data_IF_454351249056
#
_entry.id   IF_454351249056
#
_cell.length_a   1.000
_cell.length_b   1.000
_cell.length_c   1.000
_cell.angle_alpha   90.00
_cell.angle_beta   90.00
_cell.angle_gamma   90.00
#
_symmetry.space_group_name_H-M   'P 1'
#
loop_
_entity.id
_entity.type
_entity.pdbx_description
1 polymer ?
#
# COMPACT_ATOMS: atom_id res chain seq x y z
N UNK A 1 11.39 -6.88 -7.12
CA UNK A 1 9.61 -7.13 -6.96
C UNK A 1 8.85 -6.54 -5.49
N UNK A 2 8.03 -6.14 -5.36
CA UNK A 2 7.49 -5.65 -4.33
C UNK A 2 7.08 -7.10 -3.74
N UNK A 3 6.95 -7.27 -1.82
CA UNK A 3 6.84 -8.36 -1.19
C UNK A 3 5.62 -8.16 -0.26
N UNK A 4 4.64 -9.15 0.44
CA UNK A 4 3.64 -8.47 1.45
C UNK A 4 4.84 -9.15 2.85
N UNK A 5 5.97 -8.40 2.98
CA UNK A 5 6.51 -8.07 4.27
C UNK A 5 6.89 -7.39 5.35
N UNK A 6 6.46 -5.88 5.03
CA UNK A 6 6.38 -4.87 5.71
C UNK A 6 6.77 -5.03 7.06
N UNK A 7 5.84 -5.24 8.05
CA UNK A 7 5.83 -5.74 9.45
C UNK A 7 7.34 -6.71 9.67
N UNK A 8 8.00 -7.10 8.84
CA UNK A 8 8.89 -8.17 9.17
C UNK A 8 9.99 -7.11 8.73
N UNK A 9 10.09 -5.61 8.71
CA UNK A 9 11.17 -4.71 8.26
C UNK A 9 10.82 -3.66 9.73
N UNK A 10 10.10 -4.11 10.27
CA UNK A 10 9.90 -3.16 11.40
C UNK A 10 11.03 -3.31 12.90
N UNK A 11 11.89 -2.15 12.96
CA UNK A 11 12.84 -2.40 14.33
C UNK A 11 12.34 -2.31 15.38
N UNK A 12 13.93 -2.78 16.43
CA UNK A 12 12.74 -2.26 17.82
C UNK A 12 12.95 -0.50 17.79
N UNK A 13 13.75 0.57 17.20
CA UNK A 13 12.97 1.32 17.98
C UNK A 13 11.41 1.87 17.19
N UNK A 14 11.08 1.43 16.30
CA UNK A 14 9.32 1.22 15.73
C UNK A 14 9.00 0.79 16.87
N UNK A 15 8.50 -0.15 17.27
CA UNK A 15 8.39 -0.77 18.59
C UNK A 15 8.36 -0.41 19.75
N UNK A 16 8.88 0.88 20.11
CA UNK A 16 9.82 1.31 21.18
C UNK A 16 8.70 2.93 20.79
N UNK A 17 8.80 3.56 19.82
CA UNK A 17 8.20 4.48 19.26
C UNK A 17 6.72 4.15 19.62
N UNK A 18 5.90 2.90 18.92
CA UNK A 18 4.89 2.92 18.87
C UNK A 18 4.56 2.21 20.86
N UNK A 19 5.21 1.84 21.64
CA UNK A 19 4.91 1.65 23.28
C UNK A 19 4.94 2.85 23.45
N UNK A 20 5.80 4.43 23.33
CA UNK A 20 5.96 5.65 23.23
C UNK A 20 4.60 6.20 23.19
N UNK A 21 4.02 5.67 21.85
CA UNK A 21 2.74 6.75 21.83
C UNK A 21 1.96 6.40 22.54
N UNK A 22 1.89 5.03 22.43
CA UNK A 22 0.57 4.13 23.43
C UNK A 22 0.67 4.60 24.61
N UNK A 23 1.44 4.43 25.55
CA UNK A 23 1.76 4.65 27.11
C UNK A 23 1.09 6.49 27.18
N UNK A 24 1.09 7.02 26.15
CA UNK A 24 0.58 8.69 26.74
C UNK A 24 1.51 9.22 28.12
N UNK A 25 3.01 8.70 28.50
CA UNK A 25 3.79 8.93 29.74
C UNK A 25 3.13 8.20 30.87
N UNK A 26 2.26 7.15 30.51
CA UNK A 26 2.30 6.17 32.14
C UNK A 26 2.86 5.11 31.82
N UNK A 27 3.78 4.65 33.30
CA UNK A 27 4.96 3.53 33.59
C UNK A 27 3.72 2.45 33.20
N UNK A 28 2.74 2.63 34.40
CA UNK A 28 1.99 1.14 34.09
C UNK A 28 1.30 0.94 32.75
N UNK A 29 0.80 1.62 32.05
CA UNK A 29 0.37 1.77 30.86
C UNK A 29 1.83 1.03 29.51
N UNK A 30 3.06 1.91 29.97
CA UNK A 30 4.20 0.88 29.08
C UNK A 30 4.36 -0.49 29.60
N UNK A 31 4.41 -0.60 30.92
CA UNK A 31 4.64 -1.87 31.10
C UNK A 31 3.76 -3.39 30.32
N UNK A 32 2.12 -3.12 30.58
CA UNK A 32 1.08 -3.12 29.80
C UNK A 32 1.79 -3.62 28.32
N UNK A 33 1.59 -2.69 27.65
CA UNK A 33 2.46 -2.69 26.43
C UNK A 33 3.55 -3.49 26.05
N UNK A 34 4.42 -2.97 26.78
CA UNK A 34 5.64 -4.27 26.67
C UNK A 34 5.22 -5.57 26.96
N UNK A 35 4.85 -6.23 28.13
CA UNK A 35 3.87 -7.17 28.44
C UNK A 35 3.21 -7.92 26.92
N UNK A 36 2.01 -7.24 26.55
CA UNK A 36 1.66 -7.39 25.29
C UNK A 36 2.17 -7.58 24.07
N UNK A 37 3.51 -6.79 24.04
CA UNK A 37 4.37 -6.94 22.89
C UNK A 37 4.91 -8.62 22.67
N UNK A 38 5.53 -8.69 24.23
CA UNK A 38 6.21 -10.13 23.94
C UNK A 38 5.00 -11.17 24.10
N UNK A 39 3.75 -11.08 24.74
CA UNK A 39 3.11 -12.14 24.60
C UNK A 39 2.14 -12.47 23.03
N UNK A 40 1.71 -11.61 22.86
CA UNK A 40 0.97 -11.21 21.39
C UNK A 40 1.58 -10.59 20.21
N UNK A 41 3.12 -10.41 20.38
CA UNK A 41 3.71 -9.69 19.14
C UNK A 41 3.17 -8.46 18.71
N UNK A 42 3.46 -7.92 18.28
CA UNK A 42 3.31 -6.44 17.46
C UNK A 42 2.11 -5.85 16.98
N UNK A 43 1.36 -7.11 16.40
CA UNK A 43 0.24 -6.83 15.60
C UNK A 43 -1.00 -6.04 16.50
N UNK A 44 -1.73 -6.31 18.01
CA UNK A 44 -2.50 -6.01 18.45
C UNK A 44 -2.11 -4.05 19.02
N UNK A 45 -0.56 -4.15 19.03
CA UNK A 45 -0.30 -2.80 19.59
C UNK A 45 -0.07 -1.46 18.07
N UNK A 46 0.26 -2.40 17.04
CA UNK A 46 -0.06 -1.59 15.36
C UNK A 46 -1.86 -1.56 15.07
N UNK A 47 -2.65 -2.11 15.77
CA UNK A 47 -3.98 -2.26 15.66
C UNK A 47 -5.03 -1.30 16.36
N UNK A 48 -3.94 -0.85 17.38
CA UNK A 48 -4.29 0.41 18.17
C UNK A 48 -5.37 1.26 17.51
N UNK A 49 -6.60 1.87 17.76
CA UNK A 49 -6.94 2.70 17.46
C UNK A 49 -6.44 4.13 17.04
N UNK A 50 -5.97 4.52 19.06
CA UNK A 50 -5.42 5.53 18.97
C UNK A 50 -4.16 6.07 18.09
N UNK A 51 -3.47 5.06 17.22
CA UNK A 51 -2.16 4.96 17.10
C UNK A 51 -1.51 5.77 15.47
N UNK A 52 -2.88 5.82 14.47
CA UNK A 52 -2.30 6.80 13.38
C UNK A 52 -2.42 8.29 13.83
N UNK A 53 -3.50 8.68 14.93
CA UNK A 53 -3.63 10.12 15.90
C UNK A 53 -2.22 10.47 15.89
N UNK A 54 -1.72 9.44 16.63
CA UNK A 54 -0.55 9.78 17.66
C UNK A 54 0.93 9.63 16.83
N UNK A 55 0.73 8.86 15.76
CA UNK A 55 1.65 8.57 15.07
C UNK A 55 2.18 10.16 13.94
N UNK A 56 0.63 10.30 13.06
CA UNK A 56 0.99 11.93 12.34
C UNK A 56 1.30 13.26 13.58
N UNK A 57 0.84 13.21 14.82
CA UNK A 57 0.78 14.07 15.69
C UNK A 57 2.30 14.50 16.42
N UNK A 58 3.04 13.38 16.49
CA UNK A 58 4.42 13.02 17.04
C UNK A 58 5.60 14.08 17.03
N UNK A 59 5.55 14.48 18.46
CA UNK A 59 6.64 15.62 18.67
C UNK A 59 7.60 14.64 19.52
N UNK A 60 8.81 13.89 18.85
CA UNK A 60 9.41 13.07 19.24
C UNK A 60 10.59 13.01 18.88
N UNK A 61 12.10 12.96 19.40
CA UNK A 61 13.33 12.52 18.61
C UNK A 61 12.99 10.86 17.99
N UNK A 62 12.09 10.33 18.51
CA UNK A 62 11.96 9.23 17.65
C UNK A 62 11.17 8.68 16.96
N UNK A 63 11.59 9.40 15.29
CA UNK A 63 10.92 9.29 14.33
C UNK A 63 10.01 7.93 13.71
N UNK A 64 9.43 7.23 13.19
CA UNK A 64 8.92 6.69 12.54
C UNK A 64 9.81 6.20 11.59
N UNK A 65 10.06 4.62 11.10
CA UNK A 65 10.78 4.40 9.71
C UNK A 65 9.61 4.42 8.69
N UNK A 66 9.53 4.56 7.65
CA UNK A 66 8.62 4.70 6.63
C UNK A 66 7.98 3.42 6.74
N UNK A 67 8.46 1.80 7.05
CA UNK A 67 7.68 1.06 6.64
C UNK A 67 7.16 0.91 8.17
N UNK A 68 6.86 1.53 8.97
CA UNK A 68 5.97 1.80 10.35
C UNK A 68 4.97 2.74 9.65
N UNK A 69 5.29 3.50 9.29
CA UNK A 69 4.66 4.77 8.81
C UNK A 69 3.59 4.36 8.30
N UNK A 70 4.13 3.86 6.67
CA UNK A 70 2.81 3.21 5.44
C UNK A 70 1.95 1.87 6.15
N UNK A 71 3.13 1.32 6.88
CA UNK A 71 1.78 0.39 7.26
C UNK A 71 0.62 0.63 8.22
N UNK A 72 1.28 1.30 9.02
CA UNK A 72 0.05 1.73 9.78
C UNK A 72 -1.19 2.19 9.24
N UNK A 73 -0.58 3.31 8.41
CA UNK A 73 -1.95 3.98 7.46
C UNK A 73 -2.46 3.23 6.80
N UNK A 74 -2.22 2.16 6.21
CA UNK A 74 -2.55 1.09 5.02
C UNK A 74 -3.59 0.51 6.44
N UNK A 75 -2.95 -0.61 7.14
CA UNK A 75 -3.57 -1.38 8.18
C UNK A 75 -4.81 -0.45 8.67
N UNK A 76 -5.33 0.36 9.11
CA UNK A 76 -6.31 1.08 9.39
C UNK A 76 -7.37 1.66 8.38
N UNK A 77 -6.29 1.83 7.49
CA UNK A 77 -7.56 2.25 5.77
C UNK A 77 -7.88 0.91 5.58
N UNK A 78 -7.78 0.22 5.46
CA UNK A 78 -8.03 -1.34 5.29
C UNK A 78 -9.19 -1.64 6.07
N UNK A 79 -8.94 -1.49 7.77
CA UNK A 79 -9.83 -2.32 8.68
C UNK A 79 -10.95 -1.06 8.81
N UNK A 80 -10.70 0.27 8.34
CA UNK A 80 -12.02 1.24 8.43
C UNK A 80 -12.75 0.83 7.28
N UNK A 81 -12.43 -0.17 6.59
CA UNK A 81 -12.91 -0.25 5.13
C UNK A 81 -13.58 -1.79 5.12
N UNK A 82 -13.65 -2.44 6.43
CA UNK A 82 -14.15 -3.55 6.34
C UNK A 82 -13.14 -4.69 5.99
N UNK A 83 -11.85 -4.27 5.52
CA UNK A 83 -10.92 -5.28 5.09
C UNK A 83 -10.11 -5.78 6.16
N UNK A 84 -9.60 -6.87 6.64
CA UNK A 84 -8.84 -7.37 8.15
C UNK A 84 -8.02 -8.54 7.43
N UNK A 85 -7.20 -8.02 6.47
CA UNK A 85 -6.26 -9.00 5.81
C UNK A 85 -4.45 -8.38 6.21
N UNK A 86 -3.75 -8.80 6.79
CA UNK A 86 -2.28 -8.44 7.32
C UNK A 86 -1.13 -8.03 6.27
N UNK A 87 -1.46 -9.66 5.42
CA UNK A 87 -0.51 -9.76 4.35
C UNK A 87 -0.77 -8.61 2.97
N UNK A 88 -2.36 -8.49 2.92
CA UNK A 88 -2.16 -7.31 2.09
C UNK A 88 -2.37 -6.54 2.34
N UNK A 89 -2.05 -5.37 3.62
CA UNK A 89 -1.35 -4.48 4.65
C UNK A 89 0.07 -4.51 4.49
N UNK A 90 0.88 -5.60 4.61
CA UNK A 90 1.91 -5.62 4.09
C UNK A 90 2.69 -5.70 3.20
N UNK A 91 1.75 -6.17 1.76
CA UNK A 91 1.78 -5.95 0.03
C UNK A 91 1.58 -4.15 -0.16
N UNK A 92 0.52 -3.77 0.41
CA UNK A 92 -0.17 -2.18 -0.49
C UNK A 92 1.07 -1.18 0.32
N UNK A 93 1.68 -1.40 1.79
CA UNK A 93 2.24 -0.86 2.58
C UNK A 93 4.14 -0.28 1.74
N UNK A 94 4.17 -2.13 1.17
CA UNK A 94 5.35 -2.51 0.51
C UNK A 94 5.38 -1.45 -0.67
N UNK A 95 4.01 -1.35 -1.81
CA UNK A 95 3.84 -1.13 -3.00
C UNK A 95 3.78 0.43 -2.58
N UNK A 96 3.25 1.15 -1.68
CA UNK A 96 3.68 2.92 -1.56
C UNK A 96 5.17 3.25 -0.99
N UNK A 97 5.93 2.15 -0.52
CA UNK A 97 7.05 2.50 -0.31
C UNK A 97 8.12 2.61 -1.24
N UNK A 98 7.80 1.21 -2.22
CA UNK A 98 8.45 1.23 -3.57
C UNK A 98 8.04 2.71 -4.49
N UNK A 99 6.70 2.35 -4.39
CA UNK A 99 6.74 3.47 -5.83
C UNK A 99 6.66 5.21 -5.35
N UNK A 100 6.91 4.88 -3.97
CA UNK A 100 7.23 6.43 -3.69
C UNK A 100 8.93 7.08 -3.53
N UNK A 101 9.40 5.97 -4.18
CA UNK A 101 10.97 6.07 -4.79
C UNK A 101 11.45 6.17 -5.92
N UNK A 102 12.03 7.50 -5.98
CA UNK A 102 12.31 8.39 -7.52
C UNK A 102 11.48 7.57 -8.38
N UNK A 103 11.64 7.06 -9.57
CA UNK A 103 10.73 6.92 -10.97
C UNK A 103 10.17 5.49 -10.55
N UNK A 104 10.02 4.60 -9.91
CA UNK A 104 9.72 3.04 -9.75
C UNK A 104 8.71 3.00 -10.33
N UNK A 105 7.24 4.26 -9.73
CA UNK A 105 5.90 3.67 -9.98
C UNK A 105 6.42 3.54 -11.54
N UNK A 106 6.73 4.56 -12.47
CA UNK A 106 6.93 4.54 -14.25
C UNK A 106 7.64 3.11 -14.90
N UNK A 107 8.49 2.58 -14.13
CA UNK A 107 8.84 1.18 -14.49
C UNK A 107 8.53 -0.01 -14.06
N UNK A 108 9.22 -0.91 -14.67
CA UNK A 108 8.81 -2.61 -14.41
C UNK A 108 9.69 -2.79 -13.38
N UNK A 109 10.64 -2.95 -13.90
CA UNK A 109 11.74 -3.54 -12.62
C UNK A 109 12.74 -2.23 -12.70
N UNK A 110 13.58 -2.36 -11.53
CA UNK A 110 14.58 -1.19 -11.34
C UNK A 110 15.88 -0.83 -13.02
N UNK A 111 16.00 -1.80 -13.08
CA UNK A 111 17.37 -2.42 -14.38
C UNK A 111 16.15 -1.66 -15.89
N UNK A 112 14.95 -1.49 -15.73
CA UNK A 112 14.35 -1.38 -16.86
C UNK A 112 14.78 0.45 -16.98
N UNK A 113 14.71 -0.25 -18.98
CA UNK A 113 15.22 1.12 -19.52
C UNK A 113 13.79 1.97 -20.15
N UNK A 114 12.73 1.52 -19.99
CA UNK A 114 11.29 1.97 -20.26
C UNK A 114 10.30 2.20 -19.33
N UNK A 115 10.13 3.68 -19.57
CA UNK A 115 9.21 4.38 -18.70
C UNK A 115 7.56 4.08 -18.88
N UNK A 116 6.71 3.66 -18.61
CA UNK A 116 5.10 3.88 -18.72
C UNK A 116 4.54 4.56 -17.84
N UNK A 117 3.96 5.34 -18.73
CA UNK A 117 2.97 7.15 -18.32
C UNK A 117 1.86 6.53 -18.30
N UNK A 118 1.53 5.31 -18.88
CA UNK A 118 -0.19 5.04 -19.18
C UNK A 118 -0.21 4.02 -19.03
N UNK A 119 -1.53 3.60 -18.55
CA UNK A 119 -1.73 2.09 -18.35
C UNK A 119 -1.63 1.08 -20.18
N UNK A 120 -2.03 2.06 -20.92
CA UNK A 120 -2.10 1.31 -22.47
C UNK A 120 -0.75 0.93 -22.78
N UNK A 121 0.49 1.85 -22.31
CA UNK A 121 1.74 1.41 -22.50
C UNK A 121 2.11 0.15 -21.67
N UNK A 122 1.53 -0.08 -20.31
CA UNK A 122 1.79 -1.53 -20.12
C UNK A 122 1.20 -2.56 -20.17
N UNK A 123 -0.13 -2.37 -21.20
CA UNK A 123 -0.91 -3.66 -21.55
C UNK A 123 0.28 -3.84 -22.89
N UNK A 124 0.28 -2.84 -23.93
CA UNK A 124 1.29 -3.30 -25.12
C UNK A 124 2.58 -4.28 -24.48
N UNK A 125 3.48 -3.74 -23.55
CA UNK A 125 4.93 -4.56 -22.96
C UNK A 125 3.60 -5.93 -22.89
N UNK A 126 2.35 -6.00 -21.96
CA UNK A 126 1.89 -7.23 -20.85
C UNK A 126 2.00 -8.12 -22.57
N UNK A 127 1.26 -7.56 -24.23
CA UNK A 127 1.05 -8.21 -25.13
C UNK A 127 2.21 -9.04 -25.59
N UNK A 128 3.69 -7.82 -25.28
CA UNK A 128 4.61 -8.23 -26.10
C UNK A 128 5.74 -9.45 -25.48
N UNK A 129 5.48 -9.70 -24.04
CA UNK A 129 6.37 -10.47 -23.35
C UNK A 129 5.44 -11.45 -23.23
N UNK A 130 6.49 -12.60 -22.66
CA UNK A 130 6.18 -14.28 -21.58
C UNK A 130 7.37 -14.60 -20.55
N UNK A 131 6.56 -15.00 -20.30
CA UNK A 131 7.61 -16.32 -18.97
C UNK A 131 7.58 -14.73 -17.71
N UNK A 132 9.01 -14.58 -17.11
CA UNK A 132 9.15 -14.29 -16.02
C UNK A 132 8.47 -12.86 -15.99
N UNK A 133 9.08 -12.39 -17.00
CA UNK A 133 8.61 -10.50 -17.40
C UNK A 133 7.14 -10.49 -17.70
N UNK A 134 6.26 -11.04 -17.74
CA UNK A 134 4.97 -11.13 -17.98
C UNK A 134 4.69 -11.20 -16.69
N UNK A 135 4.89 -12.18 -15.80
CA UNK A 135 4.59 -11.97 -14.52
C UNK A 135 4.56 -10.74 -14.11
N UNK A 136 5.77 -10.24 -14.14
CA UNK A 136 5.89 -8.83 -13.51
C UNK A 136 5.25 -7.58 -14.30
N UNK A 137 4.65 -7.57 -15.23
CA UNK A 137 3.83 -6.75 -16.38
C UNK A 137 3.27 -6.85 -15.65
N UNK A 138 2.50 -7.77 -15.60
CA UNK A 138 0.83 -8.08 -14.54
C UNK A 138 0.96 -7.63 -13.51
N UNK A 139 1.54 -8.15 -12.49
CA UNK A 139 1.36 -7.91 -11.04
C UNK A 139 2.22 -5.76 -11.14
N UNK A 140 2.79 -4.70 -12.24
CA UNK A 140 3.19 -3.68 -12.31
C UNK A 140 1.83 -3.13 -13.04
N UNK A 141 0.90 -3.59 -13.33
CA UNK A 141 -0.81 -3.20 -14.50
C UNK A 141 -1.25 -2.74 -12.85
N UNK A 142 -1.51 -4.24 -11.76
CA UNK A 142 -2.84 -3.69 -10.88
C UNK A 142 -2.06 -2.91 -9.69
N UNK A 143 -0.68 -2.64 -9.40
CA UNK A 143 0.21 -1.85 -8.55
C UNK A 143 -0.63 -0.46 -8.88
N UNK A 144 0.06 -0.41 -10.12
CA UNK A 144 -0.41 1.15 -11.25
C UNK A 144 -1.36 1.71 -10.73
N UNK A 145 -2.34 0.97 -11.65
CA UNK A 145 -3.77 0.95 -11.74
C UNK A 145 -4.16 1.57 -10.25
N UNK A 146 -3.65 0.55 -9.37
CA UNK A 146 -4.56 0.86 -7.46
C UNK A 146 -3.58 1.62 -6.72
N UNK A 147 -2.23 2.55 -7.61
CA UNK A 147 -1.52 3.23 -6.50
C UNK A 147 -1.68 4.79 -7.46
N UNK A 148 -2.03 4.92 -8.55
CA UNK A 148 -2.69 6.04 -9.38
C UNK A 148 -3.96 6.40 -8.67
N UNK A 149 -4.87 5.45 -8.81
CA UNK A 149 -6.34 5.53 -8.87
C UNK A 149 -6.62 5.90 -6.95
N UNK A 150 -5.68 5.26 -6.30
CA UNK A 150 -6.05 5.12 -5.03
C UNK A 150 -5.07 6.62 -3.77
N UNK A 151 -3.97 6.86 -4.63
CA UNK A 151 -3.38 7.90 -3.92
C UNK A 151 -3.66 9.54 -4.66
N UNK A 152 -4.09 9.05 -5.92
CA UNK A 152 -4.02 10.49 -6.92
C UNK A 152 -5.19 10.89 -7.70
N UNK A 153 -6.93 10.46 -7.16
CA UNK A 153 -8.01 10.81 -7.68
C UNK A 153 -8.24 11.83 -8.29
N UNK A 154 -7.54 13.33 -7.82
CA UNK A 154 -7.86 14.15 -8.50
C UNK A 154 -7.13 14.33 -9.96
N UNK A 155 -5.92 13.67 -9.73
CA UNK A 155 -5.56 13.78 -11.42
C UNK A 155 -5.70 13.13 -12.41
N UNK A 156 -6.97 11.81 -12.39
CA UNK A 156 -7.62 11.26 -12.65
C UNK A 156 -8.59 12.48 -13.01
N UNK A 157 -9.08 12.98 -12.06
CA UNK A 157 -10.35 14.12 -12.55
C UNK A 157 -10.48 14.49 -13.28
N UNK A 158 -8.95 15.27 -12.95
CA UNK A 158 -8.41 16.47 -13.54
C UNK A 158 -8.32 16.58 -14.86
N UNK A 159 -7.76 15.08 -15.26
CA UNK A 159 -7.36 14.79 -16.75
C UNK A 159 -8.19 14.46 -17.81
N UNK A 160 -9.28 13.06 -17.09
CA UNK A 160 -10.49 13.34 -17.85
C UNK A 160 -10.93 14.62 -18.49
N UNK A 161 -11.34 15.83 -17.48
CA UNK A 161 -11.96 17.40 -17.40
C UNK A 161 -11.26 17.97 -19.12
N UNK A 162 -9.97 17.61 -18.60
CA UNK A 162 -8.75 18.54 -19.40
C UNK A 162 -8.45 17.98 -20.74
N UNK A 163 -8.08 16.44 -21.05
CA UNK A 163 -7.27 15.32 -22.19
C UNK A 163 -8.64 14.53 -22.44
N UNK A 164 -10.09 14.54 -22.49
CA UNK A 164 -11.20 13.47 -22.41
C UNK A 164 -10.66 11.88 -22.56
N UNK A 165 -9.79 12.35 -21.13
CA UNK A 165 -9.21 10.57 -20.50
C UNK A 165 -9.78 9.71 -20.00
N UNK A 166 -9.86 8.93 -19.63
CA UNK A 166 -9.90 7.83 -19.07
C UNK A 166 -11.02 8.08 -17.66
N UNK A 167 -12.02 7.98 -17.21
CA UNK A 167 -12.63 7.34 -16.14
C UNK A 167 -11.76 6.87 -15.23
N UNK A 168 -12.63 6.35 -13.52
CA UNK A 168 -11.76 5.73 -13.03
C UNK A 168 -11.76 4.11 -13.36
N UNK A 169 -13.00 3.76 -13.73
CA UNK A 169 -13.86 2.30 -13.64
C UNK A 169 -12.57 1.75 -15.07
N UNK A 170 -12.34 2.69 -16.02
CA UNK A 170 -11.13 1.85 -16.87
C UNK A 170 -10.06 1.49 -16.04
N UNK A 171 -9.51 2.21 -15.04
CA UNK A 171 -8.07 1.59 -14.23
C UNK A 171 -8.68 0.54 -13.42
N UNK A 172 -10.18 0.65 -12.45
CA UNK A 172 -10.26 -0.19 -11.88
C UNK A 172 -10.54 -1.96 -12.68
N UNK A 173 -10.66 -1.90 -13.76
CA UNK A 173 -10.92 -3.22 -14.44
C UNK A 173 -9.79 -3.33 -15.26
N UNK A 174 -8.76 -2.28 -15.02
CA UNK A 174 -7.12 -3.10 -16.03
C UNK A 174 -6.52 -3.42 -14.77
N UNK A 175 -6.96 -2.29 -13.81
CA UNK A 175 -5.87 -3.56 -12.09
C UNK A 175 -6.61 -4.80 -12.02
N UNK A 176 -7.56 -4.52 -11.25
CA UNK A 176 -8.13 -6.22 -11.45
C UNK A 176 -7.66 -7.01 -11.99
N UNK A 177 -8.08 -6.71 -13.30
CA UNK A 177 -7.41 -7.62 -14.44
C UNK A 177 -5.98 -8.51 -14.12
N UNK A 178 -4.83 -7.37 -14.25
CA UNK A 178 -3.51 -7.41 -14.18
C UNK A 178 -2.93 -8.30 -13.00
N UNK A 179 -4.04 -7.96 -11.29
CA UNK A 179 -3.78 -8.88 -10.49
C UNK A 179 -4.60 -10.20 -10.54
N UNK A 180 -5.33 -10.27 -11.46
CA UNK A 180 -6.14 -11.35 -11.47
C UNK A 180 -5.35 -12.35 -11.86
N UNK A 181 -5.07 -11.67 -13.53
CA UNK A 181 -3.99 -12.89 -14.15
C UNK A 181 -2.53 -13.15 -13.79
N UNK A 182 -2.07 -12.02 -12.74
CA UNK A 182 -1.09 -12.46 -11.82
C UNK A 182 -0.82 -13.77 -11.11
N UNK A 183 -2.37 -13.32 -10.46
CA UNK A 183 -2.73 -14.14 -9.30
C UNK A 183 -2.62 -15.93 -9.64
N UNK A 184 -2.80 -16.59 -10.95
CA UNK A 184 -3.41 -17.59 -11.37
C UNK A 184 -1.64 -17.67 -12.37
N UNK A 185 -1.06 -16.85 -12.16
CA UNK A 185 0.70 -17.49 -12.75
C UNK A 185 1.38 -17.93 -11.92
N UNK A 186 2.23 -19.10 -12.13
CA UNK A 186 2.85 -19.83 -11.06
C UNK A 186 3.65 -19.34 -10.18
N UNK A 187 4.34 -18.05 -10.97
CA UNK A 187 5.39 -17.46 -10.03
C UNK A 187 4.25 -16.81 -8.58
N UNK A 188 3.29 -16.63 -8.86
CA UNK A 188 2.28 -16.17 -7.83
C UNK A 188 2.70 -16.97 -6.38
N UNK A 189 2.28 -18.23 -6.73
CA UNK A 189 2.59 -18.72 -5.78
C UNK A 189 4.08 -19.05 -5.31
N UNK A 190 5.05 -19.08 -5.91
CA UNK A 190 6.49 -19.09 -5.67
C UNK A 190 6.78 -18.16 -5.04
N UNK A 191 6.84 -16.94 -5.39
CA UNK A 191 6.30 -15.84 -4.56
C UNK A 191 5.40 -15.64 -3.02
N UNK A 192 4.36 -16.47 -2.86
CA UNK A 192 3.69 -16.44 -1.97
C UNK A 192 2.78 -14.80 -2.30
N UNK A 193 2.50 -14.84 -3.25
CA UNK A 193 1.85 -13.08 -3.52
C UNK A 193 -0.03 -13.86 -3.99
N UNK A 194 -0.27 -15.27 -4.46
CA UNK A 194 -1.07 -15.56 -5.38
C UNK A 194 -2.68 -15.61 -4.28
N UNK A 195 -2.87 -15.45 -3.05
CA UNK A 195 -3.52 -14.84 -2.31
C UNK A 195 -4.11 -13.64 -2.31
N UNK A 196 -2.54 -13.05 -1.88
CA UNK A 196 -2.66 -11.40 -1.94
C UNK A 196 -2.99 -10.22 -3.37
N UNK A 197 -2.66 -11.04 -4.03
CA UNK A 197 -2.97 -10.28 -5.64
C UNK A 197 -4.08 -10.93 -5.97
N UNK A 198 -5.24 -12.11 -5.57
CA UNK A 198 -6.37 -12.61 -5.83
C UNK A 198 -7.10 -11.89 -5.08
N UNK A 199 -6.96 -11.89 -3.88
CA UNK A 199 -7.49 -10.72 -2.94
C UNK A 199 -7.63 -9.11 -3.31
N UNK A 200 -6.33 -8.31 -3.72
CA UNK A 200 -6.31 -7.48 -4.79
C UNK A 200 -7.15 -7.35 -5.87
N UNK A 201 -7.36 -8.37 -6.59
CA UNK A 201 -8.27 -8.08 -7.84
C UNK A 201 -9.81 -8.13 -7.44
N UNK A 202 -9.44 -9.53 -6.65
CA UNK A 202 -11.76 -8.89 -6.16
C UNK A 202 -12.38 -8.29 -5.60
N UNK A 203 -10.89 -7.98 -5.00
CA UNK A 203 -11.27 -6.60 -3.68
C UNK A 203 -11.17 -5.03 -4.32
N UNK A 204 -10.93 -4.99 -6.08
CA UNK A 204 -9.97 -3.70 -5.93
C UNK A 204 -10.89 -2.21 -5.95
N UNK A 205 -12.18 -2.16 -5.92
CA UNK A 205 -12.88 -0.90 -6.15
C UNK A 205 -12.75 -0.74 -4.55
N UNK A 206 -12.39 -1.75 -3.03
CA UNK A 206 -12.77 -0.94 -2.13
C UNK A 206 -11.44 -1.03 -1.73
N UNK A 207 -10.00 -1.56 -1.93
CA UNK A 207 -8.53 -1.03 -2.01
C UNK A 207 -8.27 0.20 -2.21
N UNK A 208 -9.18 0.60 -3.49
CA UNK A 208 -8.91 1.63 -4.17
C UNK A 208 -9.15 3.18 -3.31
N UNK A 209 -10.92 2.60 -2.75
CA UNK A 209 -11.68 3.59 -1.63
C UNK A 209 -11.21 3.66 -0.62
N UNK A 210 -10.34 2.37 -0.06
CA UNK A 210 -9.43 3.01 1.48
C UNK A 210 -8.35 3.60 0.99
N UNK A 211 -7.76 3.60 -0.03
CA UNK A 211 -6.50 3.98 0.13
C UNK A 211 -6.85 6.03 -0.19
N UNK A 212 -7.94 5.99 -0.79
CA UNK A 212 -8.55 7.58 -1.05
C UNK A 212 -8.29 8.06 -0.08
N UNK A 213 -9.17 7.51 0.88
CA UNK A 213 -9.59 7.88 2.29
C UNK A 213 -8.15 8.65 2.88
N UNK A 214 -7.70 7.28 3.04
CA UNK A 214 -5.91 7.61 3.34
C UNK A 214 -5.57 8.56 2.72
N UNK A 215 -5.10 8.76 1.76
CA UNK A 215 -4.78 10.19 0.90
C UNK A 215 -5.11 11.21 1.43
N UNK A 216 -6.29 11.19 1.18
CA UNK A 216 -7.27 12.77 1.69
C UNK A 216 -7.36 12.64 2.88
N UNK A 217 -6.92 12.23 3.90
CA UNK A 217 -6.59 12.35 5.43
C UNK A 217 -5.08 13.05 5.44
N UNK A 218 -4.25 12.35 4.79
CA UNK A 218 -2.74 12.60 5.28
C UNK A 218 -1.79 13.32 4.20
N UNK A 219 -1.87 12.99 2.84
CA UNK A 219 -1.38 13.67 1.94
C UNK A 219 -1.83 14.56 1.12
N UNK A 220 -3.07 14.75 0.87
CA UNK A 220 -4.00 15.66 0.31
C UNK A 220 -5.01 16.16 1.11
N UNK A 221 -5.09 16.80 2.36
CA UNK A 221 -5.85 17.36 3.64
C UNK A 221 -6.53 18.39 2.83
N UNK A 222 -7.92 18.46 2.18
CA UNK A 222 -8.65 19.27 1.77
C UNK A 222 -8.33 20.18 2.89
N UNK A 223 -7.99 21.88 2.20
CA UNK A 223 -7.86 23.07 2.70
C UNK A 223 -9.37 22.95 2.57
N UNK A 224 -9.89 23.13 3.71
CA UNK A 224 -11.22 23.73 3.94
C UNK A 224 -10.74 25.11 3.59
N UNK A 225 -11.72 25.32 2.47
CA UNK A 225 -12.62 26.30 1.69
C UNK A 225 -13.30 27.20 2.75
#
# INVERSE_FOLDING_TARGET
MIRANTRGRLTAADLQLVILLLSSGSAQRRAYLERRLTTEGPDPLLDAPELVERLLTVRSMLLPSEALFFYVLVRHALRNSGLDDRDLADYLAALLLEFGQRDRAWRIDWNDDQQHRYLVDILADLEATGGERRFKVMVHLGNYALWLTGLFPDYIAARRLRKAGPDVSYYDALGSRGFGMASDHALAAQYGLDLVLRTAADRFSSLRSALNGMSDRVFFPSSTH
#
